data_IF_687316969100
#
_entry.id   IF_687316969100
#
_cell.length_a   1.000
_cell.length_b   1.000
_cell.length_c   1.000
_cell.angle_alpha   90.00
_cell.angle_beta   90.00
_cell.angle_gamma   90.00
#
_symmetry.space_group_name_H-M   'P 1'
#
loop_
_entity.id
_entity.type
_entity.pdbx_description
1 polymer ?
#
# COMPACT_ATOMS: atom_id res chain seq x y z
N UNK A 1 2.96 -22.51 -1.01
CA UNK A 1 3.80 -21.20 -1.67
C UNK A 1 5.82 -21.33 -1.49
N UNK A 2 5.87 -22.25 -1.01
CA UNK A 2 7.30 -22.45 -0.65
C UNK A 2 8.08 -23.40 -1.65
N UNK A 3 7.45 -24.01 -2.63
CA UNK A 3 7.76 -24.92 -3.62
C UNK A 3 8.13 -24.22 -5.10
N UNK A 4 8.36 -23.25 -5.18
CA UNK A 4 8.32 -22.08 -6.50
C UNK A 4 9.62 -21.46 -6.56
N UNK A 5 10.63 -21.29 -5.32
CA UNK A 5 11.78 -20.56 -5.27
C UNK A 5 11.72 -18.96 -5.95
N UNK A 6 10.39 -18.25 -5.60
CA UNK A 6 10.23 -17.20 -5.73
C UNK A 6 11.09 -16.40 -4.58
N UNK A 7 12.00 -15.71 -4.94
CA UNK A 7 12.53 -14.95 -4.23
C UNK A 7 11.68 -13.44 -4.18
N UNK A 8 11.10 -12.84 -3.07
CA UNK A 8 10.83 -11.58 -2.75
C UNK A 8 11.54 -11.06 -2.28
N UNK A 9 11.79 -9.95 -2.33
CA UNK A 9 12.46 -8.43 -1.34
C UNK A 9 11.97 -7.36 -1.79
N UNK A 10 11.31 -7.18 -0.32
CA UNK A 10 10.34 -6.08 0.45
C UNK A 10 11.04 -4.97 0.90
N UNK A 11 10.61 -3.79 0.71
CA UNK A 11 10.83 -2.61 0.98
C UNK A 11 9.77 -1.53 1.74
N UNK A 12 10.19 -1.24 2.31
CA UNK A 12 8.81 -0.19 2.95
C UNK A 12 9.34 1.37 2.45
N UNK A 13 8.79 2.29 1.61
CA UNK A 13 8.85 2.86 1.36
C UNK A 13 7.48 3.92 1.52
N UNK A 14 7.67 5.28 1.36
CA UNK A 14 6.56 6.03 1.24
C UNK A 14 5.89 6.14 0.01
N UNK A 15 4.24 6.36 -0.40
CA UNK A 15 4.24 5.94 -2.26
C UNK A 15 4.65 6.66 -2.83
N UNK A 16 5.24 8.15 -2.81
CA UNK A 16 5.80 8.85 -3.60
C UNK A 16 6.84 8.15 -4.06
N UNK A 17 7.93 7.67 -2.74
CA UNK A 17 9.14 6.88 -3.79
C UNK A 17 8.61 5.68 -3.94
N UNK A 18 7.66 5.05 -3.95
CA UNK A 18 7.27 3.36 -4.25
C UNK A 18 6.79 3.79 -5.95
N UNK A 19 6.12 4.85 -6.31
CA UNK A 19 5.83 5.43 -7.51
C UNK A 19 7.01 5.81 -8.26
N UNK A 20 8.42 6.24 -7.66
CA UNK A 20 9.49 6.52 -8.31
C UNK A 20 9.61 5.35 -8.74
N UNK A 21 10.05 4.10 -7.65
CA UNK A 21 10.80 2.99 -7.81
C UNK A 21 10.41 2.22 -8.91
N UNK A 22 8.54 2.01 -9.00
CA UNK A 22 7.96 1.86 -10.00
C UNK A 22 8.48 2.42 -11.19
N UNK A 23 8.77 3.21 -11.43
CA UNK A 23 8.95 4.13 -12.88
C UNK A 23 10.39 3.86 -13.26
N UNK A 24 10.98 3.98 -12.09
CA UNK A 24 12.46 3.61 -12.51
C UNK A 24 13.04 1.99 -12.67
N UNK A 25 11.59 1.18 -12.46
CA UNK A 25 12.28 -0.14 -12.77
C UNK A 25 13.03 -0.63 -11.90
N UNK A 26 12.93 -0.20 -10.00
CA UNK A 26 13.44 -0.57 -9.26
C UNK A 26 12.81 -1.77 -8.77
N UNK A 27 11.41 -1.37 -8.86
CA UNK A 27 10.48 -1.97 -7.95
C UNK A 27 9.24 -2.47 -9.47
N UNK A 28 8.72 -4.10 -9.31
CA UNK A 28 7.57 -4.30 -10.06
C UNK A 28 6.31 -4.26 -9.65
N UNK A 29 6.28 -4.43 -7.84
CA UNK A 29 4.98 -4.14 -7.53
C UNK A 29 5.18 -2.98 -6.12
N UNK A 30 3.95 -2.37 -6.21
CA UNK A 30 3.68 -1.44 -5.19
C UNK A 30 2.43 -1.86 -4.54
N UNK A 31 2.57 -1.73 -3.20
CA UNK A 31 1.09 -1.95 -2.21
C UNK A 31 0.71 -0.59 -1.54
N UNK A 32 0.33 0.31 -2.05
CA UNK A 32 0.22 1.64 -1.40
C UNK A 32 -1.60 2.13 -1.01
N UNK A 33 -1.28 2.96 0.04
CA UNK A 33 -2.98 3.59 0.25
C UNK A 33 -3.22 4.42 -0.86
N UNK A 34 -4.60 3.93 -1.69
CA UNK A 34 -5.54 4.79 -2.43
C UNK A 34 -5.85 6.56 -1.96
N UNK A 35 -4.89 7.52 -2.35
CA UNK A 35 -5.43 8.32 -2.27
C UNK A 35 -6.03 8.83 -3.61
N UNK A 36 -6.93 9.39 -3.11
CA UNK A 36 -8.08 9.85 -4.84
C UNK A 36 -7.39 10.74 -5.14
N UNK A 37 -6.35 9.73 -6.30
CA UNK A 37 -5.89 10.67 -7.21
C UNK A 37 -5.65 9.88 -8.34
N UNK A 38 -5.47 10.22 -9.60
CA UNK A 38 -5.38 9.33 -10.76
C UNK A 38 -3.93 8.70 -10.48
N UNK A 39 -4.02 7.37 -10.87
CA UNK A 39 -2.33 6.84 -11.40
C UNK A 39 -1.94 7.02 -13.02
N UNK A 40 -0.85 7.51 -12.53
CA UNK A 40 -0.01 8.09 -14.14
C UNK A 40 -0.27 7.14 -15.20
N UNK A 41 -0.69 7.38 -16.70
CA UNK A 41 -0.59 6.88 -17.44
C UNK A 41 -0.19 5.32 -18.04
N UNK A 42 1.04 5.50 -17.27
CA UNK A 42 2.03 4.47 -17.20
C UNK A 42 2.34 3.00 -16.63
N UNK A 43 1.24 3.37 -15.19
CA UNK A 43 1.16 2.50 -14.51
C UNK A 43 -0.18 1.87 -14.37
N UNK A 44 -0.51 0.26 -14.09
CA UNK A 44 -1.81 -0.29 -13.93
C UNK A 44 -1.99 -0.28 -12.55
N UNK A 45 -3.63 0.20 -12.05
CA UNK A 45 -3.55 -0.15 -10.98
C UNK A 45 -5.11 -1.23 -10.31
N UNK A 46 -5.03 -1.81 -9.35
CA UNK A 46 -5.88 -2.29 -9.21
C UNK A 46 -6.61 -2.17 -7.53
N UNK A 47 -7.86 -2.25 -7.55
CA UNK A 47 -7.65 -1.86 -6.03
C UNK A 47 -8.38 -3.58 -5.12
N UNK A 48 -6.98 -3.29 -4.04
CA UNK A 48 -7.26 -4.68 -3.00
C UNK A 48 -8.04 -5.16 -2.21
N UNK A 49 -8.41 -3.67 -1.93
CA UNK A 49 -9.57 -3.82 -0.55
C UNK A 49 -9.32 -2.99 0.02
N UNK A 50 -9.83 -2.75 1.40
CA UNK A 50 -9.69 -1.30 2.63
C UNK A 50 -9.15 -2.09 3.76
N UNK A 51 -7.77 -1.86 4.26
CA UNK A 51 -7.63 -1.96 5.64
C UNK A 51 -7.85 -1.07 6.55
N UNK A 52 -9.29 -1.94 7.63
CA UNK A 52 -9.31 -0.76 8.42
C UNK A 52 -8.20 -0.96 9.52
N UNK A 53 -8.26 0.20 10.04
CA UNK A 53 -7.06 0.72 11.15
C UNK A 53 -7.33 1.57 12.12
N UNK A 54 -7.35 0.73 13.37
CA UNK A 54 -7.89 1.22 14.37
C UNK A 54 -6.74 2.35 15.36
N UNK A 55 -6.98 2.74 16.24
CA UNK A 55 -6.03 3.30 17.40
C UNK A 55 -5.47 2.76 18.80
N UNK A 56 -4.01 1.68 18.55
CA UNK A 56 -3.48 1.30 19.89
C UNK A 56 -3.49 2.27 20.92
N UNK A 57 -4.12 2.20 21.92
CA UNK A 57 -3.01 3.04 22.91
C UNK A 57 -3.58 2.75 24.48
N UNK A 58 -2.41 3.11 25.72
CA UNK A 58 -2.68 2.97 26.86
C UNK A 58 -4.18 2.61 27.00
N UNK A 59 -4.63 1.39 27.99
CA UNK A 59 -5.96 2.20 28.63
C UNK A 59 -6.33 2.92 29.65
N UNK A 60 -5.34 3.72 29.84
CA UNK A 60 -5.81 4.92 30.42
C UNK A 60 -5.96 6.29 29.53
N UNK A 61 -5.50 6.02 28.15
CA UNK A 61 -5.64 7.21 27.34
C UNK A 61 -6.12 7.73 26.51
N UNK A 62 -7.10 6.33 26.37
CA UNK A 62 -8.41 6.51 24.75
C UNK A 62 -9.69 6.87 25.59
N UNK A 63 -10.09 7.72 26.40
CA UNK A 63 -11.15 8.58 26.78
C UNK A 63 -12.35 8.94 25.57
N UNK A 64 -12.76 8.49 24.41
CA UNK A 64 -13.33 8.70 23.18
C UNK A 64 -13.87 7.45 22.52
N UNK A 65 -14.67 7.01 21.91
CA UNK A 65 -14.98 6.04 21.03
C UNK A 65 -14.35 5.75 19.75
N UNK A 66 -13.95 4.44 19.93
CA UNK A 66 -12.83 4.15 18.74
C UNK A 66 -13.54 4.46 17.31
N UNK A 67 -12.79 5.75 16.85
CA UNK A 67 -13.04 5.86 15.41
C UNK A 67 -12.19 4.77 14.55
N UNK A 68 -13.02 3.91 13.39
CA UNK A 68 -12.60 2.98 12.55
C UNK A 68 -11.79 4.10 11.35
N UNK A 69 -10.93 3.69 11.07
CA UNK A 69 -10.40 4.86 9.86
C UNK A 69 -10.40 3.86 8.52
N UNK A 70 -10.92 3.67 7.71
CA UNK A 70 -11.17 2.94 6.78
C UNK A 70 -10.21 3.46 5.81
N UNK A 71 -8.71 2.88 5.11
CA UNK A 71 -7.67 3.22 4.53
C UNK A 71 -7.91 2.21 2.82
N UNK A 72 -8.79 2.99 2.35
CA UNK A 72 -8.31 1.87 0.97
C UNK A 72 -6.91 1.93 0.04
N UNK A 73 -6.88 0.51 -0.18
CA UNK A 73 -5.60 0.02 -0.79
C UNK A 73 -5.22 -0.06 -1.99
N UNK A 74 -4.42 0.31 -3.00
CA UNK A 74 -4.25 0.13 -4.35
C UNK A 74 -2.90 -0.96 -4.30
N UNK A 75 -2.95 -1.47 -5.36
CA UNK A 75 -1.92 -2.31 -5.81
C UNK A 75 -1.46 -1.34 -7.02
N UNK A 76 -0.23 -1.34 -7.24
CA UNK A 76 0.28 -0.62 -8.39
C UNK A 76 1.20 -1.30 -9.47
N UNK A 77 0.74 -1.75 -10.24
CA UNK A 77 2.26 -2.32 -11.80
C UNK A 77 2.71 -1.73 -12.58
N UNK A 78 3.76 -1.65 -12.66
CA UNK A 78 4.35 -1.02 -14.16
C UNK A 78 3.86 -1.58 -15.18
N UNK A 79 3.61 -0.87 -15.83
CA UNK A 79 2.92 -1.91 -17.59
C UNK A 79 4.08 -1.94 -18.10
N UNK A 80 4.35 -3.53 -18.81
CA UNK A 80 5.81 -3.88 -19.39
C UNK A 80 4.83 -4.07 -21.00
#
# INVERSE_FOLDING_TARGET
MAGQNVRLSLKSASRDEAEAMLASGQADLGICQARNRSVGSDMEWRALGAIDMDFYASKGVLRRPRRRFRCLTSLLCRRS
#
